data_IF_748283399339
#
_entry.id   IF_748283399339
#
_cell.length_a   1.000
_cell.length_b   1.000
_cell.length_c   1.000
_cell.angle_alpha   90.00
_cell.angle_beta   90.00
_cell.angle_gamma   90.00
#
_symmetry.space_group_name_H-M   'P 1'
#
loop_
_entity.id
_entity.type
_entity.pdbx_description
1 polymer ?
#
# COMPACT_ATOMS: atom_id res chain seq x y z
N UNK A 1 10.51 -17.62 22.76
CA UNK A 1 10.58 -18.50 22.01
C UNK A 1 9.22 -19.25 21.09
N UNK A 2 8.96 -18.55 20.39
CA UNK A 2 7.83 -18.39 19.84
C UNK A 2 8.06 -19.39 18.45
N UNK A 3 7.98 -20.40 17.68
CA UNK A 3 8.26 -21.71 17.07
C UNK A 3 6.63 -21.76 16.44
N UNK A 4 6.75 -21.39 15.46
CA UNK A 4 5.82 -21.93 14.23
C UNK A 4 5.35 -21.05 13.22
N UNK A 5 5.86 -21.20 11.72
CA UNK A 5 5.58 -20.23 10.99
C UNK A 5 4.29 -20.10 10.36
N UNK A 6 3.11 -19.62 10.79
CA UNK A 6 1.89 -19.42 10.89
C UNK A 6 1.59 -18.36 9.61
N UNK A 7 1.80 -19.48 8.16
CA UNK A 7 1.17 -18.96 7.40
C UNK A 7 -0.18 -19.15 6.98
N UNK A 8 -0.99 -18.27 6.64
CA UNK A 8 -2.23 -18.35 6.10
C UNK A 8 -2.53 -18.20 4.63
N UNK A 9 -2.76 -19.45 3.77
CA UNK A 9 -3.13 -19.14 2.70
C UNK A 9 -4.64 -18.31 2.55
N UNK A 10 -4.68 -17.54 1.66
CA UNK A 10 -6.09 -16.52 1.82
C UNK A 10 -5.68 -16.68 0.04
N UNK A 11 -7.03 -16.36 -0.41
CA UNK A 11 -7.40 -16.14 -1.83
C UNK A 11 -7.94 -15.04 -1.87
N UNK A 12 -7.67 -14.05 -2.90
CA UNK A 12 -7.84 -12.44 -3.27
C UNK A 12 -8.67 -12.51 -4.61
N UNK A 13 -9.08 -11.83 -5.16
CA UNK A 13 -10.28 -11.37 -6.24
C UNK A 13 -10.13 -10.28 -6.71
N UNK A 14 -9.37 -9.90 -7.43
CA UNK A 14 -9.25 -8.61 -7.86
C UNK A 14 -9.63 -8.38 -9.40
N UNK A 15 -10.91 -7.07 -9.30
CA UNK A 15 -11.32 -6.64 -10.86
C UNK A 15 -12.02 -8.01 -11.22
N UNK A 16 -11.71 -8.12 -12.58
CA UNK A 16 -12.58 -9.32 -13.60
C UNK A 16 -11.58 -10.28 -13.66
N UNK A 17 -10.49 -10.62 -12.96
CA UNK A 17 -9.29 -11.33 -13.12
C UNK A 17 -9.72 -12.54 -12.25
N UNK A 18 -8.48 -13.78 -12.54
CA UNK A 18 -8.72 -15.14 -12.00
C UNK A 18 -8.57 -15.14 -10.66
N UNK A 19 -8.98 -15.71 -9.38
CA UNK A 19 -8.81 -15.14 -7.90
C UNK A 19 -7.25 -15.95 -8.29
N UNK A 20 -6.76 -15.42 -7.08
CA UNK A 20 -5.16 -15.19 -6.81
C UNK A 20 -4.97 -15.69 -5.43
N UNK A 21 -4.50 -17.22 -5.20
CA UNK A 21 -3.90 -17.25 -3.89
C UNK A 21 -2.65 -17.33 -3.50
N UNK A 22 -2.70 -17.03 -2.18
CA UNK A 22 -1.27 -15.96 -1.68
C UNK A 22 -1.43 -16.66 -0.30
N UNK A 23 0.12 -16.88 0.31
CA UNK A 23 0.47 -17.61 1.56
C UNK A 23 1.13 -16.35 2.00
N UNK A 24 0.81 -15.93 2.87
CA UNK A 24 0.94 -14.58 4.26
C UNK A 24 1.08 -14.91 5.36
N UNK A 25 1.74 -14.36 6.23
CA UNK A 25 1.51 -14.23 7.52
C UNK A 25 0.15 -13.95 7.90
N UNK A 26 -0.21 -14.74 8.98
CA UNK A 26 -1.81 -14.54 9.35
C UNK A 26 -1.77 -12.88 10.24
N UNK A 27 -0.70 -12.46 11.07
CA UNK A 27 -0.97 -10.78 11.26
C UNK A 27 -1.46 -10.48 10.06
N UNK A 28 -0.65 -10.24 8.72
CA UNK A 28 -0.92 -9.16 7.47
C UNK A 28 -2.07 -9.22 6.93
N UNK A 29 -2.83 -10.89 7.55
CA UNK A 29 -4.16 -10.67 6.50
C UNK A 29 -5.20 -9.51 6.14
N UNK A 30 -5.35 -8.82 7.58
CA UNK A 30 -6.42 -7.04 7.53
C UNK A 30 -5.67 -6.16 6.47
N UNK A 31 -4.42 -5.96 6.08
CA UNK A 31 -3.76 -5.56 4.94
C UNK A 31 -3.97 -6.05 3.83
N UNK A 32 -3.87 -7.33 3.45
CA UNK A 32 -3.97 -8.15 2.15
C UNK A 32 -5.63 -7.85 1.98
N UNK A 33 -6.78 -7.90 3.39
CA UNK A 33 -8.14 -7.56 2.46
C UNK A 33 -8.20 -6.27 2.50
N UNK A 34 -7.60 -5.14 2.84
CA UNK A 34 -7.92 -3.88 2.44
C UNK A 34 -7.25 -3.80 1.52
N UNK A 35 -6.08 -4.08 0.97
CA UNK A 35 -5.61 -4.10 -0.53
C UNK A 35 -6.74 -4.11 -1.39
N UNK A 36 -7.07 -5.55 -0.92
CA UNK A 36 -8.07 -6.24 -1.90
C UNK A 36 -8.96 -5.44 -2.80
N UNK A 37 -9.94 -4.80 -1.34
CA UNK A 37 -11.14 -3.94 -1.27
C UNK A 37 -11.11 -2.91 -2.17
N UNK A 38 -9.66 -2.18 -1.77
CA UNK A 38 -9.65 -0.74 -2.00
C UNK A 38 -9.11 -0.69 -3.67
N UNK A 39 -8.38 -2.15 -4.48
CA UNK A 39 -8.06 -1.82 -5.56
C UNK A 39 -9.44 -2.02 -5.98
N UNK A 40 -10.26 -3.30 -5.96
CA UNK A 40 -11.75 -3.48 -6.32
C UNK A 40 -12.91 -2.09 -6.29
N UNK A 41 -12.40 -1.48 -5.24
CA UNK A 41 -13.09 -0.18 -5.13
C UNK A 41 -13.09 1.12 -6.28
N UNK A 42 -11.69 1.37 -6.34
CA UNK A 42 -11.29 1.83 -7.55
C UNK A 42 -11.54 1.36 -8.67
N UNK A 43 -11.47 0.20 -8.87
CA UNK A 43 -11.85 -0.13 -10.64
C UNK A 43 -12.65 -0.31 -10.50
N UNK A 44 -13.98 -0.30 -9.85
CA UNK A 44 -15.24 -0.67 -10.23
C UNK A 44 -15.77 0.88 -10.47
N UNK A 45 -14.95 1.71 -9.90
CA UNK A 45 -15.38 3.02 -9.98
C UNK A 45 -14.66 3.65 -11.47
N UNK A 46 -13.93 3.08 -11.91
CA UNK A 46 -13.08 3.14 -13.50
C UNK A 46 -13.74 3.05 -14.17
N UNK A 47 -13.93 1.64 -14.20
CA UNK A 47 -14.82 0.74 -15.11
C UNK A 47 -16.25 1.46 -15.35
N UNK A 48 -16.99 2.02 -14.40
CA UNK A 48 -18.00 2.73 -14.69
C UNK A 48 -18.08 3.96 -15.15
N UNK A 49 -17.19 4.82 -14.87
CA UNK A 49 -16.36 6.06 -15.35
C UNK A 49 -15.88 5.45 -17.26
N UNK A 50 -15.25 4.72 -17.20
CA UNK A 50 -14.14 4.37 -18.68
C UNK A 50 -15.02 2.80 -19.86
N UNK A 51 -15.75 2.63 -19.32
CA UNK A 51 -16.71 1.84 -20.10
C UNK A 51 -16.35 1.55 -21.17
N UNK A 52 -16.88 2.89 -22.08
CA UNK A 52 -17.34 3.21 -23.29
C UNK A 52 -16.03 3.37 -24.31
N UNK A 53 -14.60 3.44 -23.13
CA UNK A 53 -13.58 4.33 -23.97
C UNK A 53 -12.24 3.51 -23.68
N UNK A 54 -12.43 2.35 -23.01
CA UNK A 54 -10.91 1.65 -22.15
C UNK A 54 -11.56 0.57 -21.85
N UNK A 55 -10.52 -0.73 -21.98
CA UNK A 55 -10.90 -1.94 -22.08
C UNK A 55 -10.70 -2.14 -20.32
N UNK A 56 -10.98 -3.63 -20.19
CA UNK A 56 -10.66 -3.80 -18.41
C UNK A 56 -8.92 -3.57 -17.94
N UNK A 57 -8.21 -3.73 -18.74
CA UNK A 57 -6.76 -3.92 -18.60
C UNK A 57 -6.61 -2.49 -18.83
N UNK A 58 -6.86 -1.67 -19.66
CA UNK A 58 -6.06 -0.48 -19.12
C UNK A 58 -6.88 0.53 -18.21
N UNK A 59 -8.06 -0.03 -17.92
CA UNK A 59 -8.31 0.28 -16.45
C UNK A 59 -7.38 -0.18 -15.27
N UNK A 60 -7.63 -1.07 -15.27
CA UNK A 60 -6.53 -2.20 -14.29
C UNK A 60 -5.09 -1.02 -14.20
N UNK A 61 -4.79 -0.89 -15.31
CA UNK A 61 -3.14 -0.58 -15.54
C UNK A 61 -3.41 1.20 -15.00
N UNK A 62 -4.08 2.45 -15.12
CA UNK A 62 -4.66 3.20 -14.41
C UNK A 62 -4.32 3.06 -12.94
N UNK A 63 -5.40 1.59 -12.60
CA UNK A 63 -5.56 1.53 -11.11
C UNK A 63 -3.92 1.54 -10.25
N UNK A 64 -2.98 0.30 -11.21
CA UNK A 64 -1.81 -0.10 -10.49
C UNK A 64 -1.38 1.42 -10.70
N UNK A 65 -1.28 2.11 -11.93
CA UNK A 65 -0.21 3.25 -11.84
C UNK A 65 -0.88 4.95 -10.67
N UNK A 66 -1.64 4.49 -10.51
CA UNK A 66 -2.63 5.33 -9.34
C UNK A 66 -1.97 5.34 -7.61
N UNK A 67 -2.06 4.21 -7.79
CA UNK A 67 -0.98 3.41 -6.35
C UNK A 67 0.06 3.39 -6.23
N UNK A 68 1.19 3.27 -7.09
CA UNK A 68 2.28 3.61 -7.42
C UNK A 68 2.49 4.84 -7.31
N UNK A 69 2.06 5.78 -8.02
CA UNK A 69 1.94 7.52 -7.44
C UNK A 69 1.57 7.91 -5.95
N UNK A 70 0.51 7.24 -5.52
CA UNK A 70 0.71 7.26 -3.52
C UNK A 70 1.40 6.65 -3.20
N UNK A 71 2.09 5.74 -3.83
CA UNK A 71 2.97 5.03 -2.72
C UNK A 71 3.72 5.92 -2.83
N UNK A 72 4.49 6.91 -3.61
CA UNK A 72 5.55 7.00 -3.96
C UNK A 72 5.43 8.60 -3.56
N UNK A 73 4.41 9.10 -3.40
CA UNK A 73 4.02 10.45 -2.82
C UNK A 73 4.63 10.14 -1.38
N UNK A 74 3.57 9.23 -0.56
CA UNK A 74 3.78 8.92 0.98
C UNK A 74 5.50 8.78 1.47
N UNK A 75 5.68 7.83 0.29
CA UNK A 75 7.36 7.45 0.93
C UNK A 75 8.24 8.86 0.85
N UNK A 76 7.84 9.71 -0.16
CA UNK A 76 8.96 11.08 0.18
C UNK A 76 8.41 12.13 1.29
N UNK A 77 6.98 11.83 1.37
CA UNK A 77 6.58 12.33 2.43
C UNK A 77 7.19 11.95 4.06
N UNK A 78 7.25 10.35 4.34
CA UNK A 78 7.77 9.61 5.49
C UNK A 78 9.22 10.09 5.26
N UNK A 79 9.98 10.09 4.17
CA UNK A 79 11.21 10.69 4.05
C UNK A 79 11.70 11.86 4.61
N UNK A 80 10.88 12.70 4.16
CA UNK A 80 11.15 14.77 4.46
C UNK A 80 10.82 14.42 5.96
N UNK A 81 9.82 13.83 6.88
CA UNK A 81 9.16 13.47 8.09
C UNK A 81 10.70 12.92 9.39
N UNK A 82 11.27 11.83 8.26
CA UNK A 82 11.98 11.39 9.16
C UNK A 82 13.81 11.61 8.84
N UNK A 83 13.84 12.89 8.33
CA UNK A 83 14.80 14.01 7.98
C UNK A 83 14.90 15.10 8.90
N UNK A 84 13.59 15.71 8.98
CA UNK A 84 12.99 16.75 9.83
C UNK A 84 13.43 16.36 11.12
N UNK A 85 12.85 15.02 11.70
CA UNK A 85 12.39 14.43 13.36
C UNK A 85 14.19 14.22 13.29
N UNK A 86 15.38 14.19 12.20
CA UNK A 86 17.09 13.81 13.01
C UNK A 86 17.44 15.42 13.10
N UNK A 87 16.94 15.99 12.29
CA UNK A 87 17.45 17.74 12.53
C UNK A 87 16.84 18.13 13.57
N UNK A 88 15.65 17.71 14.04
CA UNK A 88 15.71 18.29 15.64
C UNK A 88 15.87 17.47 16.76
N UNK A 89 16.44 16.12 16.45
CA UNK A 89 16.97 15.64 17.84
C UNK A 89 18.62 16.29 17.71
N UNK A 90 19.15 16.44 16.94
CA UNK A 90 20.41 16.87 16.27
C UNK A 90 20.36 18.51 17.46
N UNK A 91 19.29 19.27 17.14
CA UNK A 91 19.31 20.84 17.69
C UNK A 91 18.84 20.72 19.05
N UNK A 92 18.07 19.41 20.28
CA UNK A 92 18.22 19.15 20.80
C UNK A 92 19.41 18.95 21.88
N UNK A 93 20.34 17.96 21.55
CA UNK A 93 21.44 17.34 21.42
C UNK A 93 22.68 18.52 21.46
N UNK A 94 22.24 19.79 20.79
CA UNK A 94 23.14 20.96 20.62
C UNK A 94 22.95 21.94 21.84
N UNK A 95 21.57 21.62 22.47
CA UNK A 95 20.93 22.74 23.42
C UNK A 95 21.60 22.06 24.83
N UNK A 96 21.22 20.50 25.22
CA UNK A 96 21.65 19.85 26.51
C UNK A 96 23.45 20.25 26.74
N UNK A 97 23.99 19.57 25.49
CA UNK A 97 25.49 19.81 25.89
C UNK A 97 26.28 21.71 25.89
N UNK A 98 25.47 22.10 26.00
CA UNK A 98 25.86 23.50 26.03
C UNK A 98 25.65 24.22 27.56
N UNK A 99 25.25 23.64 28.15
CA UNK A 99 24.74 23.39 29.56
C UNK A 99 25.92 22.99 30.48
#
# INVERSE_FOLDING_TARGET
MATTDDKLNITIRLADVKPLSLSIDRDEEPRYREAEKLVNTLWNKWMLRFRNTSSSEEVMARVAFQFARLYAQVYRENMATSEYLADFEKKLDDIVIKI
#
